data_IF_157970612198
#
_entry.id   IF_157970612198
#
_cell.length_a   1.000
_cell.length_b   1.000
_cell.length_c   1.000
_cell.angle_alpha   90.00
_cell.angle_beta   90.00
_cell.angle_gamma   90.00
#
_symmetry.space_group_name_H-M   'P 1'
#
loop_
_entity.id
_entity.type
_entity.pdbx_description
1 polymer ?
#
# COMPACT_ATOMS: atom_id res chain seq x y z
N UNK A 1 -4.48 -12.57 -12.36
CA UNK A 1 -3.70 -12.52 -10.98
C UNK A 1 -2.67 -11.63 -11.13
N UNK A 2 -2.48 -10.75 -10.26
CA UNK A 2 -1.55 -9.30 -10.10
C UNK A 2 -0.74 -9.78 -8.94
N UNK A 3 0.33 -10.21 -8.98
CA UNK A 3 1.22 -10.01 -7.69
C UNK A 3 2.37 -8.91 -7.70
N UNK A 4 1.96 -7.80 -6.42
CA UNK A 4 2.81 -6.57 -6.68
C UNK A 4 3.63 -6.87 -5.82
N UNK A 5 5.02 -6.08 -5.68
CA UNK A 5 6.29 -5.61 -5.06
C UNK A 5 5.88 -4.35 -4.26
N UNK A 6 6.28 -4.32 -2.58
CA UNK A 6 6.26 -2.94 -2.31
C UNK A 6 7.30 -2.85 -1.72
N UNK A 7 8.25 -1.76 -2.04
CA UNK A 7 9.44 -1.18 -1.60
C UNK A 7 9.06 0.08 -0.64
N UNK A 8 9.65 0.04 0.68
CA UNK A 8 10.04 1.16 2.04
C UNK A 8 11.30 1.49 2.03
N UNK A 9 12.27 2.63 2.23
CA UNK A 9 13.11 3.67 2.35
C UNK A 9 13.55 3.93 3.17
N UNK A 10 12.74 3.23 4.89
CA UNK A 10 13.73 3.80 6.16
C UNK A 10 14.18 2.72 6.88
N UNK A 11 15.43 3.07 7.44
CA UNK A 11 16.11 1.72 7.69
C UNK A 11 17.47 1.10 6.61
N UNK A 12 18.53 1.32 7.63
CA UNK A 12 20.17 0.60 6.87
C UNK A 12 20.04 -0.81 7.27
N UNK A 13 19.53 -1.23 5.62
CA UNK A 13 19.15 -2.73 5.78
C UNK A 13 20.29 -3.82 4.23
N UNK A 14 20.40 -4.77 5.03
CA UNK A 14 21.78 -5.40 4.78
C UNK A 14 21.10 -6.09 3.75
N UNK A 15 21.92 -6.30 2.76
CA UNK A 15 21.14 -7.42 1.51
C UNK A 15 21.33 -8.90 2.04
N UNK A 16 21.92 -9.52 2.65
CA UNK A 16 22.17 -10.74 3.67
C UNK A 16 21.29 -11.12 4.74
N UNK A 17 20.54 -9.93 5.27
CA UNK A 17 20.18 -9.84 6.63
C UNK A 17 18.59 -9.51 6.77
N UNK A 18 18.25 -8.21 5.90
CA UNK A 18 16.94 -7.45 6.12
C UNK A 18 16.19 -8.23 5.35
N UNK A 19 15.05 -8.68 5.41
CA UNK A 19 13.91 -9.31 5.10
C UNK A 19 12.50 -8.08 4.21
N UNK A 20 13.21 -6.68 3.84
CA UNK A 20 12.63 -6.03 3.90
C UNK A 20 12.11 -5.34 2.00
N UNK A 21 12.63 -6.99 1.45
CA UNK A 21 11.51 -7.13 0.20
C UNK A 21 10.30 -7.31 0.89
N UNK A 22 9.41 -6.80 0.57
CA UNK A 22 7.87 -7.02 0.59
C UNK A 22 7.09 -7.73 0.26
N UNK A 23 7.29 -8.70 -0.02
CA UNK A 23 6.25 -10.02 -1.09
C UNK A 23 4.87 -9.73 -0.60
N UNK A 24 4.36 -9.80 -1.73
CA UNK A 24 2.82 -10.23 -1.75
C UNK A 24 1.84 -9.01 -1.23
N UNK A 25 1.51 -8.30 -1.96
CA UNK A 25 -0.07 -7.65 -1.75
C UNK A 25 -1.20 -8.28 -2.72
N UNK A 26 -2.07 -8.74 -0.85
CA UNK A 26 -2.69 -9.68 -1.80
C UNK A 26 -4.49 -8.87 -1.28
N UNK A 27 -4.91 -8.77 -2.37
CA UNK A 27 -6.30 -8.26 -2.26
C UNK A 27 -7.51 -8.95 -1.74
N UNK A 28 -7.76 -9.05 -0.21
CA UNK A 28 -8.80 -9.84 -0.09
C UNK A 28 -10.10 -8.58 -0.60
N UNK A 29 -11.02 -9.43 -1.31
CA UNK A 29 -12.27 -9.75 -1.83
C UNK A 29 -13.27 -10.32 -1.06
N UNK A 30 -14.47 -10.60 -0.84
CA UNK A 30 -15.37 -11.39 -0.50
C UNK A 30 -16.58 -11.34 -1.05
N UNK A 31 -17.31 -12.59 -0.71
CA UNK A 31 -17.85 -12.83 -1.93
C UNK A 31 -19.47 -12.20 -2.10
N UNK A 32 -19.60 -10.69 -1.23
CA UNK A 32 -21.02 -10.19 -1.38
C UNK A 32 -20.98 -8.44 -1.66
N UNK A 33 -21.42 -7.62 -2.32
CA UNK A 33 -21.05 -6.45 -2.53
C UNK A 33 -19.55 -6.09 -2.74
N UNK A 34 -19.27 -5.52 -4.01
CA UNK A 34 -17.73 -5.31 -4.83
C UNK A 34 -17.78 -3.97 -4.85
N UNK A 35 -16.09 -3.63 -3.95
CA UNK A 35 -16.07 -2.52 -3.95
C UNK A 35 -15.22 -1.82 -5.30
N UNK A 36 -14.73 -2.88 -6.21
CA UNK A 36 -14.23 -3.05 -7.36
C UNK A 36 -14.81 -4.29 -8.60
N UNK A 37 -14.77 -4.61 -9.48
CA UNK A 37 -15.27 -5.52 -10.53
C UNK A 37 -13.91 -6.58 -10.49
N UNK A 38 -13.64 -7.40 -9.95
CA UNK A 38 -12.75 -8.38 -9.49
C UNK A 38 -12.09 -9.11 -8.18
N UNK A 39 -12.81 -10.04 -9.02
CA UNK A 39 -11.87 -11.02 -7.28
C UNK A 39 -10.38 -11.96 -7.64
N UNK A 40 -9.77 -11.18 -6.20
CA UNK A 40 -8.47 -11.82 -6.29
C UNK A 40 -8.30 -13.17 -5.21
N UNK A 41 -7.76 -12.93 -3.90
CA UNK A 41 -6.81 -13.71 -3.25
C UNK A 41 -7.34 -13.16 -1.51
N UNK A 42 -8.26 -14.24 -0.99
CA UNK A 42 -8.77 -13.80 0.63
C UNK A 42 -7.46 -14.49 1.53
N UNK A 43 -8.17 -14.74 2.61
CA UNK A 43 -7.40 -14.74 4.06
C UNK A 43 -6.66 -15.81 3.81
N UNK A 44 -7.34 -17.21 3.28
CA UNK A 44 -6.86 -18.45 3.58
C UNK A 44 -5.27 -18.86 2.52
N UNK A 45 -5.19 -17.74 1.73
CA UNK A 45 -3.80 -17.17 0.85
C UNK A 45 -3.22 -17.19 1.31
N UNK A 46 -3.57 -15.57 2.50
CA UNK A 46 -2.14 -14.78 3.80
C UNK A 46 -1.52 -15.92 4.39
N UNK A 47 -2.72 -16.83 5.01
CA UNK A 47 -2.61 -18.00 5.85
C UNK A 47 -1.67 -18.99 5.39
N UNK A 48 -1.48 -19.10 4.58
CA UNK A 48 -0.98 -20.47 3.54
C UNK A 48 0.43 -19.49 3.10
N UNK A 49 0.45 -18.54 2.91
CA UNK A 49 1.60 -17.76 2.52
C UNK A 49 2.60 -17.70 3.63
N UNK A 50 1.87 -17.00 4.56
CA UNK A 50 2.60 -16.39 5.69
C UNK A 50 3.12 -17.69 6.60
N UNK A 51 3.25 -19.15 6.58
CA UNK A 51 3.85 -20.51 6.87
C UNK A 51 5.13 -20.63 6.12
N UNK A 52 5.35 -19.85 4.61
CA UNK A 52 6.54 -20.09 4.27
C UNK A 52 7.26 -18.80 4.12
N UNK A 53 6.83 -17.51 4.99
CA UNK A 53 7.80 -16.62 4.66
C UNK A 53 7.46 -15.53 5.71
N UNK A 54 8.68 -14.87 6.92
CA UNK A 54 8.36 -14.07 7.38
C UNK A 54 8.11 -12.22 7.03
N UNK A 55 8.32 -12.23 5.91
CA UNK A 55 8.46 -10.92 4.64
C UNK A 55 7.02 -10.40 5.73
N UNK A 56 7.22 -8.66 5.65
CA UNK A 56 5.65 -7.83 5.86
C UNK A 56 4.91 -8.30 5.03
N UNK A 57 3.82 -9.00 4.98
CA UNK A 57 2.45 -8.75 4.14
C UNK A 57 1.60 -7.35 4.48
N UNK A 58 1.80 -6.12 2.82
CA UNK A 58 0.69 -5.46 2.93
C UNK A 58 -0.29 -5.85 2.16
N UNK A 59 -1.83 -6.13 3.48
CA UNK A 59 -2.92 -6.47 2.64
C UNK A 59 -3.60 -4.69 2.26
N UNK A 60 -4.23 -5.13 1.18
CA UNK A 60 -4.86 -3.91 0.53
C UNK A 60 -6.41 -4.42 0.37
N UNK A 61 -7.25 -3.98 1.28
CA UNK A 61 -8.27 -4.48 1.56
C UNK A 61 -9.31 -3.78 0.62
N UNK A 62 -9.81 -3.58 -0.46
CA UNK A 62 -10.65 -3.21 -1.72
C UNK A 62 -12.02 -3.79 -1.59
N UNK A 63 -12.71 -3.54 -0.21
CA UNK A 63 -14.12 -4.18 -0.07
C UNK A 63 -14.85 -3.27 0.54
N UNK A 64 -16.45 -3.66 0.27
CA UNK A 64 -16.92 -2.84 1.22
C UNK A 64 -16.90 -3.00 2.32
N UNK A 65 -16.89 -3.88 3.36
CA UNK A 65 -16.89 -3.80 4.56
C UNK A 65 -15.65 -4.71 5.14
N UNK A 66 -15.09 -3.89 5.20
CA UNK A 66 -13.34 -3.79 5.60
C UNK A 66 -13.56 -4.56 7.13
N UNK A 67 -14.01 -4.04 8.27
CA UNK A 67 -14.57 -4.23 9.44
C UNK A 67 -14.27 -5.90 9.68
N UNK A 68 -15.36 -6.71 8.68
CA UNK A 68 -15.52 -7.94 8.51
C UNK A 68 -13.74 -9.11 8.27
N UNK A 69 -12.89 -8.10 7.95
CA UNK A 69 -11.64 -8.91 7.33
C UNK A 69 -10.57 -8.55 8.61
N UNK A 70 -10.75 -7.99 9.15
CA UNK A 70 -9.70 -7.51 10.70
C UNK A 70 -9.56 -8.69 11.38
N UNK A 71 -10.54 -9.74 11.48
CA UNK A 71 -10.46 -10.97 12.57
C UNK A 71 -9.70 -11.60 11.67
N UNK A 72 -10.52 -11.98 10.26
CA UNK A 72 -9.52 -13.36 9.34
C UNK A 72 -8.37 -12.94 9.50
N UNK A 73 -8.13 -11.67 8.93
CA UNK A 73 -6.16 -10.88 8.28
C UNK A 73 -5.49 -11.22 9.41
N UNK A 74 -5.87 -10.62 10.59
CA UNK A 74 -4.42 -10.71 11.37
C UNK A 74 -4.79 -12.09 12.10
N UNK A 75 -5.64 -13.08 11.89
CA UNK A 75 -5.20 -14.47 11.90
C UNK A 75 -5.01 -15.05 11.42
N UNK A 76 -4.82 -14.66 10.17
CA UNK A 76 -4.13 -14.96 8.75
C UNK A 76 -2.43 -14.68 9.31
N UNK A 77 -2.30 -13.84 9.98
CA UNK A 77 -0.75 -13.50 10.10
C UNK A 77 -0.61 -12.09 8.72
N UNK A 78 -1.29 -11.62 8.34
CA UNK A 78 -1.28 -10.13 7.77
C UNK A 78 -0.88 -9.08 8.56
N UNK A 79 0.37 -8.14 8.24
CA UNK A 79 1.18 -7.19 8.96
C UNK A 79 1.12 -6.09 8.72
N UNK A 80 0.24 -5.56 7.59
CA UNK A 80 -0.23 -4.09 7.05
C UNK A 80 -1.93 -4.66 6.54
N UNK A 81 -2.78 -3.69 7.02
CA UNK A 81 -4.13 -3.74 6.25
C UNK A 81 -4.80 -2.48 6.37
N UNK A 82 -4.62 -2.26 4.96
CA UNK A 82 -4.78 -0.53 4.40
C UNK A 82 -6.27 -0.48 3.39
N UNK A 83 -7.23 -0.20 4.38
CA UNK A 83 -8.68 -0.46 3.79
C UNK A 83 -8.85 1.07 3.02
N UNK A 84 -9.77 1.29 2.32
CA UNK A 84 -10.22 2.04 1.71
C UNK A 84 -11.36 3.45 1.88
N UNK A 85 -10.86 4.70 2.36
CA UNK A 85 -11.28 6.19 2.45
C UNK A 85 -13.04 6.17 2.54
N UNK A 86 -13.28 5.75 1.12
CA UNK A 86 -14.93 5.45 0.67
C UNK A 86 -15.43 4.88 1.10
N UNK A 87 -15.30 3.80 2.15
CA UNK A 87 -16.38 2.39 2.99
C UNK A 87 -15.70 2.72 3.75
N UNK A 88 -14.69 3.56 4.62
CA UNK A 88 -15.20 3.94 6.23
C UNK A 88 -15.42 4.79 6.94
N UNK A 89 -15.59 6.40 6.47
CA UNK A 89 -15.96 7.29 6.52
C UNK A 89 -16.71 7.23 8.38
N UNK A 90 -17.34 6.51 8.45
CA UNK A 90 -18.83 6.67 9.48
C UNK A 90 -17.70 5.91 10.81
N UNK A 91 -17.13 5.06 10.23
CA UNK A 91 -16.26 3.61 11.19
C UNK A 91 -14.69 3.68 11.43
N UNK A 92 -14.31 4.18 10.69
CA UNK A 92 -12.68 4.38 10.81
C UNK A 92 -11.90 4.16 12.11
N UNK A 93 -12.73 4.96 12.95
CA UNK A 93 -12.01 5.10 14.15
C UNK A 93 -12.00 3.62 15.30
N UNK A 94 -13.03 3.24 15.19
CA UNK A 94 -13.39 1.63 15.36
C UNK A 94 -12.35 0.35 14.47
N UNK A 95 -12.29 0.78 13.56
CA UNK A 95 -11.44 -0.24 12.15
C UNK A 95 -10.12 -0.06 12.91
N UNK A 96 -9.64 1.08 12.97
CA UNK A 96 -8.10 1.31 13.29
C UNK A 96 -8.00 0.48 14.76
N UNK A 97 -8.74 0.96 15.43
CA UNK A 97 -8.47 0.45 17.12
C UNK A 97 -8.20 -0.70 16.66
N UNK A 98 -8.93 -1.72 16.21
CA UNK A 98 -9.89 -3.47 15.51
C UNK A 98 -8.50 -3.31 15.08
N UNK A 99 -7.71 -3.10 14.22
CA UNK A 99 -6.27 -3.33 13.38
C UNK A 99 -5.28 -3.29 14.41
N UNK A 100 -4.76 -2.37 14.88
CA UNK A 100 -4.16 -2.31 16.32
C UNK A 100 -4.40 -3.30 17.38
N UNK A 101 -5.10 -3.75 17.53
CA UNK A 101 -5.39 -4.30 18.82
C UNK A 101 -5.09 -6.39 17.69
N UNK A 102 -5.13 -6.40 16.72
CA UNK A 102 -4.38 -7.32 16.16
C UNK A 102 -2.92 -7.52 15.63
N UNK A 103 -2.68 -6.53 16.25
CA UNK A 103 -1.09 -6.38 15.74
C UNK A 103 -0.69 -6.31 14.29
N UNK A 104 -1.60 -5.57 13.71
CA UNK A 104 -1.19 -5.39 12.25
C UNK A 104 -1.26 -3.25 12.38
N UNK A 105 -0.26 -3.13 11.05
CA UNK A 105 -0.49 -1.78 10.99
C UNK A 105 -1.71 -1.46 10.17
N UNK A 106 -2.18 -0.48 10.93
CA UNK A 106 -3.34 0.49 9.60
C UNK A 106 -2.79 1.31 8.88
N UNK A 107 -3.17 1.46 7.76
CA UNK A 107 -3.34 2.15 6.13
C UNK A 107 -4.65 2.42 5.98
N UNK A 108 -4.45 3.95 5.57
CA UNK A 108 -5.47 4.23 4.45
C UNK A 108 -5.43 4.51 2.85
N UNK A 109 -6.52 3.62 2.00
CA UNK A 109 -6.14 4.16 0.72
C UNK A 109 -7.66 5.12 0.31
N UNK A 110 -7.06 5.60 -0.23
CA UNK A 110 -7.51 6.82 -1.51
C UNK A 110 -7.49 6.93 -2.93
N UNK A 111 -8.48 7.04 -3.25
CA UNK A 111 -9.13 6.58 -5.16
C UNK A 111 -8.42 7.99 -5.68
N UNK A 112 -8.01 7.69 -6.90
CA UNK A 112 -7.88 9.05 -7.82
C UNK A 112 -9.06 9.84 -7.54
N UNK A 113 -10.29 9.71 -7.47
CA UNK A 113 -11.55 10.90 -7.52
C UNK A 113 -11.40 11.36 -6.49
N UNK A 114 -11.00 11.11 -5.31
CA UNK A 114 -11.18 11.18 -3.77
C UNK A 114 -10.37 12.09 -3.67
N UNK A 115 -10.79 13.42 -2.55
CA UNK A 115 -10.17 14.74 -2.58
C UNK A 115 -9.18 14.13 -1.24
N UNK A 116 -8.00 14.59 -1.72
CA UNK A 116 -7.02 14.21 -0.27
C UNK A 116 -6.93 14.47 1.17
N UNK A 117 -7.90 15.18 1.16
CA UNK A 117 -8.24 16.01 2.64
C UNK A 117 -8.86 15.20 3.37
N UNK A 118 -9.77 14.12 2.77
CA UNK A 118 -10.40 13.12 3.45
C UNK A 118 -10.24 11.95 4.53
N UNK A 119 -8.52 11.72 3.72
CA UNK A 119 -7.56 11.28 4.94
C UNK A 119 -7.08 11.55 6.42
N UNK A 120 -7.41 13.35 6.41
CA UNK A 120 -6.64 14.08 7.75
C UNK A 120 -7.37 13.37 8.74
N UNK A 121 -8.66 13.50 9.01
CA UNK A 121 -8.85 13.00 10.29
C UNK A 121 -8.66 11.47 10.82
N UNK A 122 -8.18 10.78 9.87
CA UNK A 122 -7.77 9.26 9.92
C UNK A 122 -5.83 9.21 10.24
N UNK A 123 -5.12 10.71 9.75
CA UNK A 123 -3.68 10.83 10.16
C UNK A 123 -3.75 11.72 11.47
N UNK A 124 -4.43 12.35 12.00
CA UNK A 124 -4.37 13.48 12.92
C UNK A 124 -5.65 12.95 13.77
N UNK A 125 -6.21 11.54 13.73
CA UNK A 125 -6.70 11.40 14.88
C UNK A 125 -5.86 10.52 16.20
N UNK A 126 -6.91 10.31 17.54
CA UNK A 126 -5.98 9.96 18.26
C UNK A 126 -5.27 8.63 18.16
N UNK A 127 -5.98 7.68 17.29
CA UNK A 127 -5.03 6.50 17.54
C UNK A 127 -4.87 6.45 15.14
N UNK A 128 -3.84 6.98 15.07
CA UNK A 128 -3.77 7.56 13.10
C UNK A 128 -3.69 6.25 12.67
N UNK A 129 -3.73 6.19 11.56
CA UNK A 129 -3.40 5.30 10.67
C UNK A 129 -1.97 5.56 10.22
N UNK A 130 -0.70 4.66 10.19
CA UNK A 130 0.88 5.09 9.67
C UNK A 130 0.98 5.03 8.66
N UNK A 131 0.03 4.67 7.56
CA UNK A 131 0.13 5.03 6.62
C UNK A 131 -1.38 5.43 5.40
N UNK A 132 -0.39 6.22 4.05
CA UNK A 132 -1.45 6.61 3.40
C UNK A 132 -1.17 6.06 2.15
N UNK A 133 -2.01 5.32 1.66
CA UNK A 133 -2.09 5.33 0.02
C UNK A 133 -3.18 5.64 -1.35
N UNK A 134 -1.99 6.25 -2.13
CA UNK A 134 -2.58 7.30 -3.18
C UNK A 134 -2.48 5.92 -4.02
N UNK A 135 -3.84 6.06 -4.86
CA UNK A 135 -4.15 5.07 -5.89
C UNK A 135 -3.61 6.11 -6.88
N UNK A 136 -2.82 5.56 -8.15
CA UNK A 136 -2.45 6.23 -9.14
C UNK A 136 -3.18 5.71 -10.39
N UNK A 137 -3.85 4.49 -10.50
CA UNK A 137 -4.94 4.45 -10.96
C UNK A 137 -6.47 4.08 -10.51
N UNK A 138 -7.19 3.75 -11.35
CA UNK A 138 -8.67 3.50 -10.99
C UNK A 138 -8.47 2.02 -10.33
N UNK A 139 -8.85 1.67 -9.13
CA UNK A 139 -8.62 0.43 -8.34
C UNK A 139 -9.36 -0.61 -9.04
N UNK A 140 -8.82 -1.91 -9.31
CA UNK A 140 -9.88 -3.34 -9.75
C UNK A 140 -8.83 -3.97 -10.49
N UNK A 141 -7.56 -3.42 -11.75
CA UNK A 141 -6.62 -4.17 -12.55
C UNK A 141 -5.58 -3.66 -12.64
N UNK A 142 -4.83 -4.67 -12.46
CA UNK A 142 -3.16 -4.18 -13.03
C UNK A 142 -2.78 -3.82 -14.55
N UNK A 143 -1.51 -2.99 -14.59
CA UNK A 143 -1.63 -3.06 -16.32
C UNK A 143 -2.52 -1.36 -16.37
N UNK A 144 -2.89 -0.92 -15.70
CA UNK A 144 -3.32 1.02 -16.35
C UNK A 144 -2.14 1.78 -16.12
N UNK A 145 -2.16 2.84 -16.98
CA UNK A 145 -1.24 3.64 -17.36
C UNK A 145 -1.18 4.78 -15.72
N UNK A 146 -0.27 4.77 -15.04
CA UNK A 146 -0.17 5.65 -14.22
C UNK A 146 -0.47 7.09 -14.53
N UNK A 147 -1.24 7.89 -13.15
CA UNK A 147 -1.73 9.46 -13.56
C UNK A 147 -0.57 9.91 -12.70
N UNK A 148 0.04 10.45 -13.22
CA UNK A 148 0.65 11.86 -13.08
C UNK A 148 0.13 13.10 -11.89
N UNK A 149 -1.36 13.51 -12.43
CA UNK A 149 -2.16 14.50 -11.49
C UNK A 149 -2.07 13.83 -10.04
N UNK A 150 -2.30 12.66 -9.68
CA UNK A 150 -2.09 12.32 -8.30
C UNK A 150 -1.15 12.27 -7.51
N UNK A 151 -0.08 12.53 -8.13
CA UNK A 151 1.50 13.05 -7.67
C UNK A 151 0.78 14.48 -6.58
N UNK A 152 0.21 15.21 -6.86
CA UNK A 152 -0.62 16.05 -5.82
C UNK A 152 -0.70 15.96 -4.60
N UNK A 153 -1.50 14.80 -4.61
CA UNK A 153 -2.04 14.14 -3.21
C UNK A 153 -0.62 14.08 -2.82
N UNK A 154 0.49 13.17 -3.33
CA UNK A 154 1.67 13.36 -2.38
C UNK A 154 2.14 14.37 -1.85
N UNK A 155 2.57 15.09 -2.49
CA UNK A 155 3.46 16.78 -2.31
C UNK A 155 2.36 16.73 -1.16
N UNK A 156 1.23 17.18 -0.92
CA UNK A 156 0.34 17.51 -0.26
C UNK A 156 0.76 17.18 1.45
N UNK A 157 0.19 15.55 0.87
CA UNK A 157 0.25 14.90 2.26
C UNK A 157 2.18 14.96 2.72
N UNK A 158 3.29 14.94 1.63
CA UNK A 158 4.19 14.92 2.36
C UNK A 158 4.76 16.33 3.07
N UNK A 159 3.98 17.23 2.37
CA UNK A 159 4.33 18.38 2.97
C UNK A 159 4.09 18.45 4.17
N UNK A 160 2.21 18.18 4.27
CA UNK A 160 1.64 18.08 5.69
C UNK A 160 2.20 17.34 6.66
N UNK A 161 2.68 16.26 6.23
CA UNK A 161 3.04 14.79 7.31
C UNK A 161 4.58 14.38 6.95
N UNK A 162 5.69 15.56 7.10
CA UNK A 162 7.13 15.32 6.63
C UNK A 162 7.51 13.64 6.86
N UNK A 163 6.67 12.97 8.23
CA UNK A 163 7.34 11.69 8.24
C UNK A 163 6.38 10.36 8.42
N UNK A 164 5.08 10.69 7.57
CA UNK A 164 4.53 9.64 7.42
C UNK A 164 4.84 8.59 5.73
N UNK A 165 4.06 7.26 6.12
CA UNK A 165 4.60 6.69 4.91
C UNK A 165 3.68 6.87 4.16
N UNK A 166 4.10 7.62 2.91
CA UNK A 166 2.92 7.29 1.55
C UNK A 166 3.47 6.65 0.61
N UNK A 167 2.21 5.70 0.24
CA UNK A 167 2.50 4.53 -0.71
C UNK A 167 1.72 4.85 -2.00
N UNK A 168 2.26 4.23 -2.87
CA UNK A 168 1.82 4.92 -4.24
C UNK A 168 1.58 3.35 -5.01
N UNK A 169 0.29 3.15 -5.70
CA UNK A 169 -0.13 2.29 -6.49
C UNK A 169 -0.74 2.31 -7.75
N UNK A 170 -0.25 1.90 -8.50
CA UNK A 170 -0.38 1.56 -10.40
C UNK A 170 0.15 2.22 -11.28
N UNK A 171 0.56 1.41 -11.86
CA UNK A 171 2.07 2.09 -12.70
C UNK A 171 3.21 2.22 -12.51
N UNK A 172 3.49 2.13 -11.09
CA UNK A 172 4.62 2.60 -11.05
C UNK A 172 5.61 1.46 -11.86
N UNK A 173 7.21 2.18 -11.93
CA UNK A 173 8.42 1.17 -12.43
C UNK A 173 9.23 2.34 -13.19
N UNK A 174 10.30 1.70 -13.65
CA UNK A 174 11.70 2.82 -14.07
C UNK A 174 10.77 3.79 -14.54
N UNK A 175 10.14 4.24 -15.30
CA UNK A 175 9.52 5.11 -15.64
C UNK A 175 8.62 6.10 -15.22
N UNK A 176 8.29 6.06 -14.15
CA UNK A 176 7.53 6.73 -13.38
C UNK A 176 7.21 7.06 -11.87
N UNK A 177 9.21 6.18 -11.78
CA UNK A 177 9.23 6.38 -9.87
C UNK A 177 9.79 7.04 -10.07
N UNK A 178 10.96 8.44 -10.48
CA UNK A 178 11.42 9.49 -10.41
C UNK A 178 9.99 10.20 -9.73
N UNK A 179 9.06 10.88 -10.44
CA UNK A 179 8.05 11.82 -10.65
C UNK A 179 7.19 11.73 -9.00
N UNK A 180 7.14 9.91 -8.81
CA UNK A 180 6.91 9.58 -7.75
C UNK A 180 7.61 10.02 -6.56
N UNK A 181 8.56 9.42 -6.27
CA UNK A 181 9.91 9.71 -5.35
C UNK A 181 10.11 11.19 -5.05
N UNK A 182 10.55 11.82 -6.12
CA UNK A 182 9.98 13.50 -6.24
C UNK A 182 8.83 14.00 -5.55
N UNK A 183 7.95 13.43 -6.07
CA UNK A 183 6.18 14.38 -5.12
C UNK A 183 6.85 13.78 -3.36
N UNK A 184 7.34 12.99 -3.30
CA UNK A 184 7.47 12.48 -2.05
C UNK A 184 6.87 11.13 -1.11
N UNK A 185 6.56 10.58 -2.31
CA UNK A 185 6.41 8.83 -1.75
C UNK A 185 7.64 8.08 -1.60
N UNK A 186 7.26 7.61 -0.34
CA UNK A 186 8.38 6.50 0.04
C UNK A 186 8.01 4.48 0.32
N UNK A 187 6.76 4.66 -0.21
CA UNK A 187 6.48 3.22 -0.08
C UNK A 187 6.02 3.24 -1.62
N UNK A 188 6.43 2.37 -2.28
CA UNK A 188 6.35 2.16 -3.53
C UNK A 188 5.87 0.59 -4.14
N UNK A 189 4.42 0.71 -4.86
CA UNK A 189 4.16 -0.66 -5.37
C UNK A 189 3.82 -0.98 -7.01
N UNK A 190 4.59 -1.94 -7.26
CA UNK A 190 5.09 -2.39 -8.47
C UNK A 190 4.91 -3.38 -8.68
N UNK A 191 3.86 -3.62 -9.91
CA UNK A 191 3.32 -5.50 -9.96
C UNK A 191 4.16 -5.43 -11.70
N UNK A 192 3.69 -4.98 -12.52
CA UNK A 192 4.09 -5.65 -14.12
C UNK A 192 5.63 -5.24 -14.45
N UNK A 193 5.83 -4.22 -13.96
CA UNK A 193 7.39 -3.57 -14.02
C UNK A 193 8.27 -4.29 -13.75
N UNK A 194 8.03 -5.02 -12.26
CA UNK A 194 9.13 -5.98 -11.50
C UNK A 194 8.50 -7.44 -12.37
N UNK A 195 7.23 -7.84 -11.96
CA UNK A 195 7.36 -9.35 -12.53
C UNK A 195 6.99 -9.74 -14.29
N UNK A 196 7.04 -8.95 -14.83
CA UNK A 196 6.91 -8.82 -16.44
C UNK A 196 8.54 -8.33 -16.77
N UNK A 197 9.70 -8.07 -15.94
CA UNK A 197 10.98 -7.72 -16.86
C UNK A 197 12.15 -8.79 -16.45
N UNK A 198 12.85 -9.06 -17.47
CA UNK A 198 13.98 -9.64 -17.89
C UNK A 198 14.79 -9.96 -16.13
N UNK A 199 14.81 -8.76 -15.63
CA UNK A 199 16.21 -8.52 -14.74
C UNK A 199 15.56 -7.78 -13.51
N UNK A 200 14.46 -8.66 -12.55
CA UNK A 200 13.33 -7.90 -11.19
C UNK A 200 14.17 -7.17 -10.26
N UNK A 201 15.26 -8.58 -10.07
CA UNK A 201 16.37 -7.42 -9.01
C UNK A 201 16.85 -6.22 -9.22
N UNK A 202 17.26 -5.76 -10.58
CA UNK A 202 17.82 -4.52 -11.15
C UNK A 202 16.49 -3.39 -10.88
N UNK A 203 15.42 -4.04 -11.21
CA UNK A 203 13.67 -3.09 -11.72
C UNK A 203 14.08 -2.60 -9.67
N UNK A 204 14.07 -3.88 -8.92
CA UNK A 204 13.77 -2.74 -7.71
C UNK A 204 14.88 -2.30 -6.92
N UNK A 205 16.40 -2.61 -7.46
CA UNK A 205 17.27 -1.80 -6.85
C UNK A 205 17.15 -0.54 -7.37
N UNK A 206 16.86 0.17 -8.78
CA UNK A 206 16.36 1.03 -9.37
C UNK A 206 15.29 1.75 -8.42
N UNK A 207 14.05 1.37 -8.64
CA UNK A 207 13.18 2.08 -7.29
C UNK A 207 13.72 2.42 -6.54
N UNK A 208 14.46 1.58 -5.53
CA UNK A 208 15.22 1.87 -4.09
C UNK A 208 15.86 3.15 -4.48
N UNK A 209 16.73 3.36 -5.36
CA UNK A 209 17.57 4.40 -5.34
C UNK A 209 17.30 5.77 -5.74
N UNK A 210 15.76 5.46 -6.73
CA UNK A 210 15.15 6.83 -7.15
C UNK A 210 14.73 7.68 -5.89
N UNK A 211 13.42 6.54 -5.00
CA UNK A 211 13.35 6.89 -3.60
C UNK A 211 14.48 7.62 -2.67
N UNK A 212 15.45 6.70 -1.96
CA UNK A 212 16.25 7.15 -1.75
C UNK A 212 17.38 8.13 -2.12
N UNK A 213 16.96 8.44 -3.13
CA UNK A 213 17.90 10.23 -3.87
C UNK A 213 17.03 11.17 -3.89
N UNK A 214 15.93 11.09 -4.05
CA UNK A 214 14.61 12.19 -3.50
C UNK A 214 14.55 12.41 -2.14
N UNK A 215 14.80 11.38 -1.18
CA UNK A 215 14.77 11.34 0.23
C UNK A 215 15.30 12.67 0.73
N UNK A 216 16.96 12.04 0.05
CA UNK A 216 18.12 12.93 0.70
C UNK A 216 18.32 14.47 0.43
N UNK A 217 17.20 14.77 -0.67
CA UNK A 217 17.12 16.22 -1.39
C UNK A 217 16.16 16.93 -0.81
N UNK A 218 15.36 16.49 0.10
CA UNK A 218 14.30 17.31 1.05
C UNK A 218 14.17 17.42 2.55
#
# INVERSE_FOLDING_TARGET
MGFFYMLKSRGVLDFEKDRDVTWDRIVAQGIKKHFVPNLTIGAPVIESLRKHTTAYLDCHLMVTNPLDYVDPMGKAGASGFTFHVEVSKENWQELVQKIKAKGMRPGVAVKPGTPIEEVYPLVEGENPVEMVLVMTVEPGFGGQKFMPETMEKVRVLRKKYPSLDIEVDGGLGPSTIDVAASAGANCIVAGSSVFGASEPGQVISLLRKSVQGAQQNN
#
